data_IF_845557854190
#
_entry.id   IF_845557854190
#
_cell.length_a   1.000
_cell.length_b   1.000
_cell.length_c   1.000
_cell.angle_alpha   90.00
_cell.angle_beta   90.00
_cell.angle_gamma   90.00
#
_symmetry.space_group_name_H-M   'P 1'
#
loop_
_entity.id
_entity.type
_entity.pdbx_description
1 polymer ?
#
# COMPACT_ATOMS: atom_id res chain seq x y z
N UNK A 1 18.63 14.44 9.63
CA UNK A 1 18.86 13.83 7.90
C UNK A 1 19.76 14.79 7.38
N UNK A 2 20.97 13.93 6.67
CA UNK A 2 22.15 14.56 6.36
C UNK A 2 21.87 15.68 5.02
N UNK A 3 21.08 16.63 5.24
CA UNK A 3 20.84 18.11 4.09
C UNK A 3 19.94 17.38 3.49
N UNK A 4 19.24 16.28 2.91
CA UNK A 4 17.96 15.98 2.52
C UNK A 4 16.94 15.90 3.12
N UNK A 5 15.97 16.43 1.94
CA UNK A 5 15.02 16.75 2.62
C UNK A 5 13.60 16.08 2.01
N UNK A 6 13.40 15.00 2.84
CA UNK A 6 12.68 13.89 1.97
C UNK A 6 11.59 12.59 3.21
N UNK A 7 10.80 12.57 2.49
CA UNK A 7 9.49 12.44 3.25
C UNK A 7 9.55 10.83 3.89
N UNK A 8 10.86 10.02 3.46
CA UNK A 8 11.09 8.49 3.77
C UNK A 8 11.95 8.24 3.53
N UNK A 9 12.63 6.91 4.14
CA UNK A 9 13.93 6.31 3.07
C UNK A 9 13.48 5.67 2.38
N UNK A 10 12.66 5.41 1.69
CA UNK A 10 12.03 4.95 0.51
C UNK A 10 12.27 6.21 -0.83
N UNK A 11 12.31 7.22 -0.47
CA UNK A 11 12.61 8.09 -1.43
C UNK A 11 13.49 8.61 -1.58
N UNK A 12 14.33 8.84 -0.58
CA UNK A 12 15.81 8.97 -0.65
C UNK A 12 16.84 7.78 -1.00
N UNK A 13 16.33 6.75 -0.75
CA UNK A 13 17.01 6.05 -1.71
C UNK A 13 16.90 5.72 -3.04
N UNK A 14 15.25 5.85 -3.63
CA UNK A 14 14.99 6.03 -4.97
C UNK A 14 15.74 7.35 -5.89
N UNK A 15 16.03 7.83 -4.65
CA UNK A 15 16.25 9.47 -6.09
C UNK A 15 17.39 9.06 -5.63
N UNK A 16 18.55 8.73 -4.80
CA UNK A 16 19.59 8.65 -4.82
C UNK A 16 20.43 7.03 -6.04
N UNK A 17 19.66 6.45 -6.37
CA UNK A 17 19.75 4.93 -7.50
C UNK A 17 18.85 5.87 -8.42
N UNK A 18 18.53 7.01 -8.50
CA UNK A 18 17.95 7.30 -9.91
C UNK A 18 16.73 6.22 -10.37
N UNK A 19 16.06 5.66 -9.32
CA UNK A 19 14.86 5.26 -9.60
C UNK A 19 13.94 5.85 -9.86
N UNK A 20 13.27 5.69 -10.87
CA UNK A 20 11.88 6.74 -11.38
C UNK A 20 10.90 6.62 -10.77
N UNK A 21 10.55 5.15 -10.43
CA UNK A 21 9.49 4.67 -10.59
C UNK A 21 9.12 3.63 -9.11
N UNK A 22 8.84 4.41 -7.52
CA UNK A 22 8.93 3.84 -6.50
C UNK A 22 7.88 3.85 -5.89
N UNK A 23 7.61 3.25 -4.50
CA UNK A 23 6.19 3.36 -3.16
C UNK A 23 7.08 3.01 -2.34
N UNK A 24 6.49 3.38 -1.04
CA UNK A 24 7.24 2.82 0.35
C UNK A 24 6.56 1.99 0.66
N UNK A 25 7.19 0.89 1.42
CA UNK A 25 6.67 0.22 1.81
C UNK A 25 6.85 -0.16 3.26
N UNK A 26 5.95 -0.06 4.23
CA UNK A 26 5.92 -0.80 5.54
C UNK A 26 5.67 -2.15 5.91
N UNK A 27 6.41 -2.85 6.82
CA UNK A 27 5.88 -3.61 7.27
C UNK A 27 6.41 -3.53 8.86
N UNK A 28 5.54 -4.52 9.03
CA UNK A 28 5.48 -5.36 10.24
C UNK A 28 4.94 -6.73 10.67
N UNK A 29 5.79 -7.80 11.33
CA UNK A 29 6.01 -9.38 10.94
C UNK A 29 5.71 -9.78 9.66
N UNK A 30 3.82 -9.96 9.51
CA UNK A 30 4.15 -10.46 7.95
C UNK A 30 2.72 -9.34 7.40
N UNK A 31 2.67 -8.21 7.98
CA UNK A 31 1.46 -7.46 7.14
C UNK A 31 2.33 -6.31 6.33
N UNK A 32 2.56 -6.23 5.07
CA UNK A 32 3.57 -5.32 4.42
C UNK A 32 2.23 -4.75 3.97
N UNK A 33 2.36 -3.77 3.49
CA UNK A 33 1.58 -2.51 2.69
C UNK A 33 2.91 -1.50 1.84
N UNK A 34 2.47 -1.11 0.69
CA UNK A 34 2.52 -0.30 -0.45
C UNK A 34 1.92 0.73 -0.60
N UNK A 35 2.29 1.83 -1.22
CA UNK A 35 1.03 2.79 -1.21
C UNK A 35 1.19 3.63 -2.53
N UNK A 36 0.29 3.90 -3.16
CA UNK A 36 0.35 4.57 -4.65
C UNK A 36 0.49 6.03 -4.59
N UNK A 37 0.01 6.71 -3.67
CA UNK A 37 0.71 7.48 -2.81
C UNK A 37 0.93 8.05 -1.89
N UNK A 38 1.70 9.18 -0.71
CA UNK A 38 2.38 9.21 0.58
C UNK A 38 1.97 10.15 0.65
N UNK A 39 3.08 11.22 0.40
CA UNK A 39 3.09 12.92 1.07
C UNK A 39 2.22 13.87 0.47
N UNK A 40 0.60 13.54 0.05
CA UNK A 40 0.17 14.50 -0.86
C UNK A 40 -1.39 14.87 0.04
N UNK A 41 -2.01 15.74 0.01
CA UNK A 41 -3.04 16.25 0.37
C UNK A 41 -4.22 15.16 0.11
N UNK A 42 -5.06 14.75 0.86
CA UNK A 42 -5.91 13.42 1.02
C UNK A 42 -6.93 13.77 -0.58
N UNK A 43 -7.33 15.07 -0.88
CA UNK A 43 -7.73 15.50 -2.30
C UNK A 43 -6.95 15.18 -3.30
N UNK A 44 -5.65 15.38 -3.11
CA UNK A 44 -4.69 14.88 -4.28
C UNK A 44 -4.81 13.59 -4.47
N UNK A 45 -4.60 13.13 -3.16
CA UNK A 45 -4.20 11.37 -3.43
C UNK A 45 -5.50 10.91 -4.47
N UNK A 46 -7.15 11.03 -4.33
CA UNK A 46 -7.89 10.89 -5.02
C UNK A 46 -7.27 10.92 -6.58
N UNK A 47 -7.08 12.31 -6.88
CA UNK A 47 -6.26 12.05 -8.33
C UNK A 47 -5.18 11.60 -8.85
N UNK A 48 -4.56 10.99 -7.51
CA UNK A 48 -3.37 10.28 -7.67
C UNK A 48 -3.46 8.67 -8.13
N UNK A 49 -4.87 8.01 -7.51
CA UNK A 49 -5.14 6.77 -8.13
C UNK A 49 -5.74 7.19 -9.62
N UNK A 50 -4.77 6.83 -10.77
CA UNK A 50 -4.21 6.09 -11.75
C UNK A 50 -3.78 4.92 -12.32
N UNK A 51 -4.94 4.12 -13.45
CA UNK A 51 -4.58 3.16 -13.67
C UNK A 51 -2.83 2.48 -13.97
N UNK A 52 -2.93 3.20 -14.96
CA UNK A 52 -1.01 3.24 -15.35
C UNK A 52 -0.10 3.09 -13.63
N UNK A 53 -0.70 4.33 -12.37
CA UNK A 53 0.15 3.93 -11.12
C UNK A 53 -0.19 3.02 -10.48
N UNK A 54 -1.45 2.37 -10.03
CA UNK A 54 -1.78 1.72 -9.36
C UNK A 54 -1.29 0.17 -10.11
N UNK A 55 -0.97 0.21 -11.30
CA UNK A 55 -0.68 -1.03 -11.78
C UNK A 55 1.19 -1.30 -11.62
N UNK A 56 1.99 -0.45 -11.82
CA UNK A 56 3.12 -0.08 -11.14
C UNK A 56 3.61 -0.08 -10.28
N UNK A 57 2.51 0.53 -9.24
CA UNK A 57 2.78 -0.17 -7.37
C UNK A 57 2.61 -1.34 -7.11
N UNK A 58 1.41 -2.44 -7.80
CA UNK A 58 1.49 -3.60 -8.50
C UNK A 58 2.50 -4.75 -8.24
N UNK A 59 3.07 -4.14 -9.56
CA UNK A 59 4.41 -4.56 -9.96
C UNK A 59 5.58 -4.73 -9.18
N UNK A 60 5.31 -3.42 -8.14
CA UNK A 60 6.33 -3.16 -7.38
C UNK A 60 6.53 -4.20 -6.10
N UNK A 61 4.97 -4.18 -5.79
CA UNK A 61 4.85 -5.07 -4.51
C UNK A 61 5.42 -6.74 -4.79
N UNK A 62 4.82 -7.24 -6.01
CA UNK A 62 4.85 -8.58 -6.85
C UNK A 62 6.34 -8.55 -6.45
N UNK A 63 7.58 -7.44 -6.88
CA UNK A 63 8.67 -7.89 -7.07
C UNK A 63 9.50 -7.35 -5.90
N UNK A 64 8.83 -6.71 -4.74
CA UNK A 64 9.25 -6.93 -3.39
C UNK A 64 8.87 -8.31 -2.78
N UNK A 65 7.88 -8.98 -2.87
CA UNK A 65 7.51 -10.03 -2.24
C UNK A 65 7.99 -11.15 -2.48
N UNK A 66 8.62 -11.28 -3.81
CA UNK A 66 9.55 -12.42 -4.84
C UNK A 66 10.98 -11.89 -4.42
N UNK A 67 11.69 -10.57 -4.37
CA UNK A 67 12.76 -10.39 -3.41
C UNK A 67 13.13 -11.77 -2.20
N UNK A 68 11.61 -11.01 -1.35
CA UNK A 68 12.00 -11.52 -0.09
C UNK A 68 11.62 -13.16 0.24
N UNK A 69 11.40 -14.10 -1.01
CA UNK A 69 11.58 -15.41 -0.97
C UNK A 69 10.16 -16.22 -1.42
N UNK A 70 8.99 -15.13 -1.54
CA UNK A 70 8.28 -15.63 -1.54
C UNK A 70 7.80 -15.69 -3.39
N UNK A 71 7.15 -17.08 -3.46
CA UNK A 71 7.76 -17.50 -5.02
C UNK A 71 6.21 -16.98 -6.24
N UNK A 72 4.97 -17.13 -5.18
CA UNK A 72 3.42 -16.55 -5.97
C UNK A 72 2.99 -15.34 -4.81
N UNK A 73 3.67 -14.71 -4.89
CA UNK A 73 2.89 -13.42 -3.77
C UNK A 73 1.60 -13.06 -4.11
N UNK A 74 0.75 -13.49 -3.37
CA UNK A 74 -1.13 -12.98 -3.23
C UNK A 74 -1.20 -11.28 -3.15
N UNK A 75 -1.23 -10.58 -3.59
CA UNK A 75 -1.29 -9.40 -3.40
C UNK A 75 -2.94 -8.80 -3.14
N UNK A 76 -3.20 -8.22 -2.20
CA UNK A 76 -4.63 -7.40 -1.90
C UNK A 76 -4.48 -6.00 -2.34
N UNK A 77 -5.32 -5.47 -3.09
CA UNK A 77 -5.45 -4.39 -3.69
C UNK A 77 -6.44 -3.73 -3.19
N UNK A 78 -6.35 -2.38 -2.15
CA UNK A 78 -7.70 -1.84 -1.41
C UNK A 78 -8.19 -1.55 -2.41
N UNK A 79 -9.77 -1.00 -2.37
CA UNK A 79 -10.50 0.01 -2.97
C UNK A 79 -9.91 1.71 -2.18
N UNK A 80 -10.09 2.46 -2.92
CA UNK A 80 -10.20 3.63 -2.69
C UNK A 80 -11.16 4.24 -1.87
N UNK A 81 -12.37 4.03 -2.24
CA UNK A 81 -14.01 4.52 -1.50
C UNK A 81 -14.25 3.19 -0.53
N UNK A 82 -15.57 3.28 0.40
CA UNK A 82 -15.84 2.86 0.85
C UNK A 82 -16.34 1.65 0.18
N UNK A 83 -16.44 0.69 0.95
CA UNK A 83 -17.48 -1.13 0.39
C UNK A 83 -16.59 -1.32 -1.18
N UNK A 84 -15.13 -0.51 -1.18
CA UNK A 84 -14.41 -0.52 -2.52
C UNK A 84 -15.36 0.36 -3.54
N UNK A 85 -16.34 1.31 -3.77
CA UNK A 85 -17.14 1.76 -4.61
C UNK A 85 -18.14 1.70 -4.61
N UNK A 86 -18.94 0.29 -3.73
CA UNK A 86 -20.24 -0.13 -3.98
C UNK A 86 -21.52 0.10 -5.91
N UNK A 87 -20.10 -0.38 -6.59
CA UNK A 87 -20.68 -0.52 -7.97
C UNK A 87 -20.55 0.86 -8.24
N UNK A 88 -20.02 2.16 -8.07
CA UNK A 88 -19.61 3.40 -8.56
C UNK A 88 -21.08 4.51 -7.36
N UNK A 89 -21.19 3.39 -6.83
CA UNK A 89 -22.56 4.61 -5.86
C UNK A 89 -21.85 5.62 -4.61
N UNK A 90 -19.99 4.74 -4.55
CA UNK A 90 -19.38 6.04 -3.46
C UNK A 90 -17.90 6.41 -3.99
N UNK A 91 -18.26 6.45 -5.34
CA UNK A 91 -17.28 6.96 -6.47
C UNK A 91 -17.02 5.95 -7.37
N UNK A 92 -16.17 6.33 -8.35
CA UNK A 92 -15.57 5.40 -9.88
C UNK A 92 -14.05 4.92 -10.14
N UNK A 93 -13.58 5.22 -8.90
CA UNK A 93 -11.94 5.29 -9.29
C UNK A 93 -11.80 3.75 -9.15
N UNK A 94 -12.74 2.80 -8.71
CA UNK A 94 -12.56 1.32 -8.56
C UNK A 94 -13.06 0.89 -10.27
N UNK A 95 -13.58 1.78 -10.38
CA UNK A 95 -14.39 1.16 -12.08
C UNK A 95 -13.11 1.43 -12.93
N UNK A 96 -12.75 2.90 -13.27
CA UNK A 96 -12.29 3.82 -14.45
C UNK A 96 -10.64 3.61 -14.62
N UNK A 97 -10.15 3.15 -12.69
CA UNK A 97 -8.69 3.65 -12.69
C UNK A 97 -8.15 1.43 -11.67
N UNK A 98 -8.72 1.16 -10.64
CA UNK A 98 -7.88 0.20 -9.63
C UNK A 98 -8.46 -0.81 -10.58
N UNK A 99 -9.64 -1.72 -10.98
CA UNK A 99 -10.01 -2.48 -12.05
C UNK A 99 -9.28 -3.01 -13.17
N UNK A 100 -8.87 -2.19 -14.09
CA UNK A 100 -8.27 -2.07 -14.93
C UNK A 100 -7.14 -2.31 -15.10
N UNK A 101 -6.58 -1.68 -13.48
CA UNK A 101 -5.16 -1.74 -12.89
C UNK A 101 -4.89 -3.54 -13.10
N UNK A 102 -5.69 -4.32 -11.91
CA UNK A 102 -6.01 -5.16 -11.54
C UNK A 102 -5.77 -6.25 -12.85
N UNK A 103 -6.72 -5.73 -13.15
CA UNK A 103 -6.91 -6.69 -14.77
C UNK A 103 -5.69 -7.00 -15.68
N UNK A 104 -4.97 -5.09 -15.61
CA UNK A 104 -4.09 -5.73 -16.48
C UNK A 104 -2.97 -6.63 -15.66
N UNK A 105 -2.39 -6.39 -14.34
CA UNK A 105 -1.49 -7.11 -13.46
C UNK A 105 -2.13 -8.14 -13.80
N UNK A 106 -2.45 -9.14 -13.41
CA UNK A 106 -3.86 -10.77 -13.81
C UNK A 106 -2.95 -10.96 -15.21
N UNK A 107 -2.93 -10.17 -16.07
CA UNK A 107 -2.82 -10.74 -17.94
C UNK A 107 -1.23 -10.71 -17.80
N UNK A 108 -0.21 -10.14 -16.88
CA UNK A 108 1.06 -10.24 -16.87
C UNK A 108 1.54 -11.42 -15.73
N UNK A 109 0.74 -12.46 -14.97
CA UNK A 109 1.17 -13.42 -14.51
C UNK A 109 0.78 -12.92 -12.92
N UNK A 110 0.57 -11.73 -12.14
CA UNK A 110 0.66 -11.58 -10.98
C UNK A 110 -0.84 -11.43 -10.54
N UNK A 111 -0.50 -12.29 -8.95
CA UNK A 111 -2.03 -12.76 -8.24
C UNK A 111 -2.32 -11.49 -7.59
N UNK A 112 -3.12 -10.85 -8.24
CA UNK A 112 -3.33 -9.38 -7.50
C UNK A 112 -4.88 -9.84 -7.59
N UNK A 113 -5.69 -9.18 -6.33
CA UNK A 113 -6.72 -9.38 -5.99
C UNK A 113 -7.64 -8.18 -5.23
N UNK A 114 -9.03 -7.87 -5.82
CA UNK A 114 -9.29 -6.88 -5.70
C UNK A 114 -10.34 -6.17 -6.58
N UNK A 115 -10.84 -4.91 -6.48
CA UNK A 115 -10.31 -4.05 -5.09
C UNK A 115 -11.04 -4.17 -3.98
N UNK A 116 -10.18 -4.59 -3.03
CA UNK A 116 -10.90 -5.33 -1.47
C UNK A 116 -11.60 -4.27 -0.69
N UNK A 117 -12.59 -4.30 -0.14
CA UNK A 117 -12.66 -2.71 0.61
C UNK A 117 -11.88 -2.93 2.05
N UNK A 118 -11.25 -1.25 2.22
CA UNK A 118 -10.00 -1.09 2.65
C UNK A 118 -9.92 -1.36 4.59
N UNK A 119 -11.65 -1.50 4.83
CA UNK A 119 -11.86 -2.03 6.09
C UNK A 119 -11.59 -2.98 6.79
N UNK A 120 -11.64 -4.26 5.27
CA UNK A 120 -11.12 -5.58 5.11
C UNK A 120 -9.95 -6.11 5.03
N UNK A 121 -9.26 -5.42 3.60
CA UNK A 121 -8.30 -6.34 3.34
C UNK A 121 -7.07 -5.98 4.16
N UNK A 122 -6.69 -5.39 5.54
CA UNK A 122 -5.57 -5.62 5.62
C UNK A 122 -6.06 -6.70 7.18
N UNK A 123 -7.14 -6.90 7.73
CA UNK A 123 -7.47 -7.91 8.37
C UNK A 123 -6.99 -9.31 7.68
N UNK A 124 -7.45 -9.66 6.48
CA UNK A 124 -6.87 -10.84 5.52
C UNK A 124 -5.79 -10.44 5.80
N UNK A 125 -5.14 -9.28 5.45
CA UNK A 125 -3.61 -9.59 5.40
C UNK A 125 -2.67 -10.11 6.75
N UNK A 126 -2.98 -9.70 7.78
CA UNK A 126 -3.14 -9.91 9.06
C UNK A 126 -2.95 -11.20 8.83
N UNK A 127 -4.41 -12.12 8.59
CA UNK A 127 -4.31 -13.44 9.27
C UNK A 127 -3.77 -14.27 7.97
N UNK A 128 -2.81 -13.97 6.83
CA UNK A 128 -1.85 -14.63 5.83
C UNK A 128 -2.73 -14.43 4.50
N UNK A 129 -3.87 -14.08 4.54
CA UNK A 129 -4.38 -14.64 3.35
C UNK A 129 -3.70 -13.86 1.99
N UNK A 130 -3.28 -12.16 2.58
CA UNK A 130 -2.59 -11.81 1.27
C UNK A 130 -0.92 -11.49 2.43
N UNK A 131 0.18 -11.78 1.13
CA UNK A 131 1.32 -11.48 1.49
C UNK A 131 1.96 -9.78 1.61
N UNK A 132 0.74 -9.02 0.62
CA UNK A 132 1.31 -7.49 0.87
C UNK A 132 -0.08 -6.51 0.59
N UNK A 133 -0.27 -5.88 0.76
CA UNK A 133 -1.76 -4.81 0.44
C UNK A 133 -0.86 -3.56 -0.30
N UNK A 134 -1.82 -3.43 -1.34
CA UNK A 134 -1.97 -2.05 -1.98
C UNK A 134 -2.55 -0.83 -1.51
N UNK A 135 -1.90 -0.18 -0.76
CA UNK A 135 -2.91 0.84 -0.40
C UNK A 135 -3.17 2.13 -1.05
N UNK A 136 -4.35 2.42 -0.96
CA UNK A 136 -4.74 3.98 -1.94
C UNK A 136 -3.65 5.29 -2.10
N UNK A 137 -3.65 5.43 -0.06
CA UNK A 137 -3.07 6.68 0.42
C UNK A 137 -2.32 6.37 1.70
N UNK A 138 -1.74 6.93 2.07
CA UNK A 138 -1.11 7.30 3.05
C UNK A 138 -1.63 6.80 4.73
N UNK A 139 -2.75 7.55 4.65
CA UNK A 139 -3.38 6.50 6.07
C UNK A 139 -3.85 5.72 5.76
N UNK A 140 -4.26 5.14 4.70
CA UNK A 140 -5.12 4.27 4.65
C UNK A 140 -4.02 3.07 4.57
N UNK A 141 -3.10 2.84 4.20
CA UNK A 141 -1.43 2.13 4.90
C UNK A 141 -1.07 1.95 6.08
N UNK A 142 -0.78 3.18 6.48
CA UNK A 142 -0.22 3.64 7.63
C UNK A 142 -0.85 2.85 9.28
N UNK A 143 -2.13 3.65 9.47
CA UNK A 143 -3.27 3.53 10.17
C UNK A 143 -3.18 1.90 10.45
N UNK A 144 -3.65 1.07 9.80
CA UNK A 144 -3.39 -0.47 10.06
C UNK A 144 -2.11 -0.76 10.91
N UNK A 145 -1.23 -0.65 10.05
CA UNK A 145 0.11 -0.99 10.14
C UNK A 145 0.67 -0.54 11.74
N UNK A 146 0.55 0.81 12.32
CA UNK A 146 1.08 1.67 13.25
C UNK A 146 0.14 1.02 14.57
N UNK A 147 -1.11 0.70 14.26
CA UNK A 147 -1.82 0.41 15.64
C UNK A 147 -1.64 -1.18 15.79
N UNK A 148 -0.91 -1.73 15.29
CA UNK A 148 -0.32 -2.81 15.22
C UNK A 148 0.92 -2.99 15.32
N UNK A 149 1.70 -2.19 15.25
CA UNK A 149 3.06 -1.92 15.35
C UNK A 149 3.24 -0.92 16.61
N UNK A 150 2.96 -0.66 16.78
CA UNK A 150 3.11 0.62 17.87
C UNK A 150 1.81 1.33 19.06
N UNK A 151 3.03 1.50 20.37
CA UNK A 151 1.76 1.43 21.13
C UNK A 151 2.49 2.89 22.10
N UNK A 152 1.76 3.57 22.47
CA UNK A 152 1.61 5.33 22.93
C UNK A 152 1.35 4.67 24.16
N UNK A 153 2.86 4.83 25.01
CA UNK A 153 2.98 4.72 26.70
C UNK A 153 2.67 5.93 26.97
N UNK A 154 1.08 6.20 27.57
CA UNK A 154 0.73 7.28 28.51
C UNK A 154 1.49 7.70 29.67
N UNK A 155 2.12 6.72 30.41
CA UNK A 155 2.60 6.86 31.54
C UNK A 155 4.36 7.71 31.32
N UNK A 156 4.89 6.77 30.60
CA UNK A 156 6.06 7.60 30.16
C UNK A 156 6.18 8.33 28.83
N UNK A 157 5.12 8.90 28.28
CA UNK A 157 4.83 10.01 27.49
C UNK A 157 5.75 9.63 25.65
N UNK A 158 5.49 8.76 25.80
CA UNK A 158 6.42 8.52 24.53
C UNK A 158 5.69 7.04 23.66
N UNK A 159 6.23 6.58 22.45
CA UNK A 159 6.11 5.88 21.82
C UNK A 159 6.95 4.28 21.94
N UNK A 160 6.40 3.77 21.66
CA UNK A 160 6.65 2.47 22.20
C UNK A 160 6.45 0.97 20.59
N UNK A 161 7.86 1.15 20.27
CA UNK A 161 7.30 -0.22 19.15
C UNK A 161 7.02 -1.55 19.98
N UNK A 162 5.73 -1.70 19.32
CA UNK A 162 5.39 -3.08 19.93
C UNK A 162 6.40 -3.89 19.67
N UNK A 163 6.77 -5.29 20.66
CA UNK A 163 7.78 -5.81 20.53
C UNK A 163 7.82 -6.33 19.47
N UNK A 164 8.75 -6.54 18.53
CA UNK A 164 9.05 -7.06 16.95
C UNK A 164 9.67 -8.61 17.78
#
# INVERSE_FOLDING_TARGET
MAGHHYSGHTEIYADMTGTKNYTMMLAHENLRVVHVSTHVSLREACDRVKKQRVLDVIRIADKACKDLGIKEPKIGVAGLNPHSGEHGLFGREEIDEIIPAIEAAKAEGINADGPVPPDTVFSKARGGWYDIVVAMYHDQGHIPLKVKGFVYDRDADRWQAASM
#
